data_IF_957653029975
#
_entry.id   IF_957653029975
#
_cell.length_a   1.000
_cell.length_b   1.000
_cell.length_c   1.000
_cell.angle_alpha   90.00
_cell.angle_beta   90.00
_cell.angle_gamma   90.00
#
_symmetry.space_group_name_H-M   'P 1'
#
loop_
_entity.id
_entity.type
_entity.pdbx_description
1 polymer ?
#
# COMPACT_ATOMS: atom_id res chain seq x y z
N UNK A 1 4.95 20.21 -34.43
CA UNK A 1 6.21 19.55 -34.65
C UNK A 1 6.70 19.21 -33.63
N UNK A 2 7.08 17.60 -34.04
CA UNK A 2 7.32 16.86 -32.60
C UNK A 2 8.75 17.21 -31.70
N UNK A 3 8.57 17.09 -30.42
CA UNK A 3 9.71 17.54 -29.81
C UNK A 3 10.25 16.51 -28.94
N UNK A 4 11.12 15.33 -29.88
CA UNK A 4 11.74 14.33 -29.17
C UNK A 4 12.71 14.67 -27.75
N UNK A 5 11.40 14.18 -26.66
CA UNK A 5 12.80 14.45 -25.48
C UNK A 5 13.81 13.92 -25.08
N UNK A 6 14.35 14.50 -24.94
CA UNK A 6 15.56 13.24 -24.80
C UNK A 6 16.13 13.05 -23.07
N UNK A 7 14.90 12.10 -22.65
CA UNK A 7 15.15 11.62 -21.53
C UNK A 7 15.17 12.01 -19.72
N UNK A 8 15.44 13.39 -20.35
CA UNK A 8 16.08 13.75 -18.58
C UNK A 8 14.87 14.65 -18.56
N UNK A 9 14.22 13.96 -16.90
CA UNK A 9 12.73 14.28 -16.57
C UNK A 9 13.17 15.37 -16.02
N UNK A 10 12.18 16.65 -16.23
CA UNK A 10 12.55 17.74 -15.94
C UNK A 10 12.42 18.06 -14.54
N UNK A 11 13.40 18.86 -13.90
CA UNK A 11 14.15 19.05 -12.46
C UNK A 11 12.80 19.52 -11.66
N UNK A 12 11.89 20.46 -12.34
CA UNK A 12 10.29 20.47 -11.81
C UNK A 12 9.38 19.86 -11.53
N UNK A 13 9.31 18.89 -12.41
CA UNK A 13 8.49 17.17 -12.31
C UNK A 13 9.32 16.42 -11.02
N UNK A 14 10.46 16.17 -10.99
CA UNK A 14 11.08 15.59 -10.05
C UNK A 14 11.10 16.44 -8.56
N UNK A 15 10.86 17.82 -8.76
CA UNK A 15 10.62 18.71 -7.26
C UNK A 15 9.07 18.33 -7.15
N UNK A 16 8.06 18.59 -7.84
CA UNK A 16 6.47 18.40 -7.62
C UNK A 16 6.02 16.71 -7.17
N UNK A 17 7.27 15.76 -7.43
CA UNK A 17 6.93 14.22 -7.11
C UNK A 17 7.60 14.02 -5.32
N UNK A 18 8.48 15.17 -5.19
CA UNK A 18 9.04 14.73 -4.17
C UNK A 18 8.56 15.68 -3.02
N UNK A 19 8.15 16.91 -3.46
CA UNK A 19 6.74 17.47 -2.61
C UNK A 19 5.36 16.66 -2.27
N UNK A 20 4.85 15.94 -3.72
CA UNK A 20 4.14 15.00 -3.05
C UNK A 20 4.41 13.86 -2.18
N UNK A 21 5.54 13.29 -2.29
CA UNK A 21 6.12 11.97 -1.53
C UNK A 21 6.14 12.88 -0.12
N UNK A 22 6.57 14.44 0.32
CA UNK A 22 6.84 14.91 1.66
C UNK A 22 5.46 15.06 2.18
N UNK A 23 4.35 15.59 1.66
CA UNK A 23 3.20 15.90 2.15
C UNK A 23 2.48 14.23 2.48
N UNK A 24 2.67 13.49 1.36
CA UNK A 24 2.16 11.98 2.02
C UNK A 24 2.64 11.95 3.04
N UNK A 25 4.02 11.67 3.45
CA UNK A 25 4.25 11.28 4.42
C UNK A 25 4.11 12.63 5.56
N UNK A 26 3.69 13.58 5.96
CA UNK A 26 3.57 14.38 6.60
C UNK A 26 1.91 14.09 7.06
N UNK A 27 1.13 13.67 6.15
CA UNK A 27 -0.23 13.24 6.59
C UNK A 27 -0.15 12.58 7.40
N UNK A 28 0.81 10.95 6.85
CA UNK A 28 0.64 9.97 7.96
C UNK A 28 1.35 9.70 9.30
N UNK A 29 2.74 10.71 9.07
CA UNK A 29 2.75 11.36 10.67
C UNK A 29 2.09 12.05 11.74
N UNK A 30 1.25 13.24 11.19
CA UNK A 30 0.24 13.38 12.07
C UNK A 30 -0.68 12.73 12.30
N UNK A 31 -1.50 12.08 11.04
CA UNK A 31 -2.60 10.93 12.01
C UNK A 31 -2.55 9.97 13.05
N UNK A 32 -0.62 9.82 12.87
CA UNK A 32 0.23 8.87 14.53
C UNK A 32 0.17 10.03 15.22
N UNK A 33 0.11 11.07 15.23
CA UNK A 33 0.62 12.21 16.11
C UNK A 33 -0.56 12.04 16.93
N UNK A 34 -1.62 12.51 16.53
CA UNK A 34 -2.85 12.54 16.66
C UNK A 34 -3.25 11.26 17.63
N UNK A 35 -2.94 10.31 17.42
CA UNK A 35 -3.20 8.89 18.11
C UNK A 35 -2.38 8.93 19.32
N UNK A 36 -1.53 9.55 19.47
CA UNK A 36 -0.20 9.60 20.53
C UNK A 36 -0.97 10.45 21.55
N UNK A 37 -1.24 11.94 20.95
CA UNK A 37 -1.62 12.65 21.86
C UNK A 37 -2.88 12.39 22.56
N UNK A 38 -3.92 11.54 21.83
CA UNK A 38 -5.23 11.41 22.02
C UNK A 38 -5.02 9.89 23.33
N UNK A 39 -4.16 9.43 23.13
CA UNK A 39 -3.61 8.32 23.96
C UNK A 39 -3.14 9.10 25.52
N UNK A 40 -2.60 10.12 25.34
CA UNK A 40 -2.42 11.29 26.11
C UNK A 40 -3.13 11.68 26.89
N UNK A 41 -4.49 11.75 26.44
CA UNK A 41 -5.42 12.62 26.54
C UNK A 41 -5.61 13.90 26.59
N UNK A 42 -4.39 14.26 25.27
CA UNK A 42 -4.57 15.84 24.66
C UNK A 42 -5.91 15.54 23.46
N UNK A 43 -6.66 15.92 24.26
CA UNK A 43 -7.51 15.70 22.76
C UNK A 43 -7.98 16.71 21.63
N UNK A 44 -7.69 18.14 22.51
CA UNK A 44 -7.57 19.02 21.44
C UNK A 44 -6.58 19.23 20.21
N UNK A 45 -5.42 18.98 20.92
CA UNK A 45 -4.34 18.75 20.44
C UNK A 45 -4.39 17.64 19.18
N UNK A 46 -4.83 16.08 19.43
CA UNK A 46 -5.25 15.26 18.70
C UNK A 46 -5.75 16.05 17.17
N UNK A 47 -7.21 16.59 17.79
CA UNK A 47 -7.75 17.27 16.69
C UNK A 47 -7.17 18.16 15.71
N UNK A 48 -6.03 19.01 16.21
CA UNK A 48 -5.14 19.68 15.41
C UNK A 48 -4.54 19.10 14.72
N UNK A 49 -3.76 18.13 15.22
CA UNK A 49 -3.09 17.11 14.00
C UNK A 49 -3.81 16.06 13.11
N UNK A 50 -4.99 16.07 13.30
CA UNK A 50 -5.71 15.63 12.00
C UNK A 50 -6.39 16.83 11.32
N UNK A 51 -6.49 17.56 11.82
CA UNK A 51 -7.15 18.60 10.78
C UNK A 51 -5.31 18.90 9.65
N UNK A 52 -4.31 18.75 10.43
CA UNK A 52 -3.40 19.50 10.13
C UNK A 52 -3.23 18.22 8.60
N UNK A 53 -3.41 16.69 9.20
CA UNK A 53 -3.32 15.86 8.42
C UNK A 53 -4.16 16.27 7.14
N UNK A 54 -5.83 16.74 7.53
CA UNK A 54 -6.54 16.65 6.49
C UNK A 54 -5.88 17.87 5.45
N UNK A 55 -5.62 18.77 5.50
CA UNK A 55 -4.73 20.04 5.06
C UNK A 55 -3.69 19.63 3.82
N UNK A 56 -2.89 18.46 4.40
CA UNK A 56 -1.39 17.84 3.58
C UNK A 56 -1.90 17.17 2.07
N UNK A 57 -3.41 16.43 2.59
CA UNK A 57 -4.19 15.55 1.32
C UNK A 57 -4.61 16.64 0.58
N UNK A 58 -4.88 17.47 0.88
CA UNK A 58 -5.01 18.88 -0.21
C UNK A 58 -4.18 19.26 -1.08
N UNK A 59 -2.89 19.57 -0.18
CA UNK A 59 -1.74 20.02 -1.19
C UNK A 59 -1.36 19.10 -1.77
N UNK A 60 -0.98 17.37 -1.37
CA UNK A 60 -0.76 16.04 -2.31
C UNK A 60 -1.50 16.07 -3.32
N UNK A 61 -2.90 16.16 -3.60
CA UNK A 61 -4.00 16.83 -4.78
C UNK A 61 -3.47 17.98 -5.36
N UNK A 62 -2.94 18.70 -5.02
CA UNK A 62 -2.50 19.94 -5.83
C UNK A 62 -1.51 19.89 -6.25
N UNK A 63 -0.25 18.78 -6.34
CA UNK A 63 0.66 17.99 -6.99
C UNK A 63 0.81 17.20 -7.85
N UNK A 64 -0.48 16.04 -7.47
CA UNK A 64 -0.72 14.90 -8.61
C UNK A 64 -1.87 16.06 -9.45
N UNK A 65 -2.45 17.19 -9.34
CA UNK A 65 -3.04 17.68 -10.55
C UNK A 65 -2.23 18.13 -11.79
N UNK A 66 -0.98 18.40 -11.22
CA UNK A 66 0.06 19.42 -12.43
C UNK A 66 0.90 17.62 -12.66
N UNK A 67 1.04 17.02 -12.11
CA UNK A 67 1.73 15.18 -12.82
C UNK A 67 1.15 14.62 -13.54
N UNK A 68 -0.20 14.35 -13.32
CA UNK A 68 -1.28 13.48 -13.96
C UNK A 68 -2.15 14.44 -14.28
N UNK A 69 -2.17 14.72 -15.43
CA UNK A 69 -3.35 15.48 -16.74
C UNK A 69 -4.52 15.08 -16.57
N UNK A 70 -5.55 15.48 -16.11
CA UNK A 70 -7.27 14.70 -16.03
C UNK A 70 -7.48 14.80 -17.32
N UNK A 71 -7.01 15.56 -17.85
CA UNK A 71 -7.31 15.14 -19.86
C UNK A 71 -7.32 13.65 -20.32
N UNK A 72 -5.90 13.02 -19.79
CA UNK A 72 -5.34 11.59 -19.71
C UNK A 72 -5.40 10.72 -19.02
N UNK A 73 -6.06 10.86 -17.63
CA UNK A 73 -6.31 10.01 -16.33
C UNK A 73 -7.81 9.39 -16.62
N UNK A 74 -7.58 8.46 -17.02
CA UNK A 74 -8.83 7.21 -17.42
C UNK A 74 -8.41 6.77 -16.13
N UNK A 75 -9.96 5.57 -15.85
CA UNK A 75 -9.96 4.46 -15.17
C UNK A 75 -8.58 3.34 -15.31
N UNK A 76 -8.45 3.01 -16.52
CA UNK A 76 -7.72 2.00 -16.87
C UNK A 76 -6.05 2.41 -16.77
N UNK A 77 -5.77 3.73 -16.96
CA UNK A 77 -4.71 4.22 -16.98
C UNK A 77 -4.00 4.59 -15.35
N UNK A 78 -4.93 4.70 -14.71
CA UNK A 78 -4.87 5.14 -13.09
C UNK A 78 -4.72 3.21 -12.65
N UNK A 79 -5.32 2.70 -13.18
CA UNK A 79 -4.99 1.16 -12.85
C UNK A 79 -3.61 0.44 -12.91
N UNK A 80 -3.12 0.94 -14.63
CA UNK A 80 -2.07 0.27 -15.07
C UNK A 80 -0.99 1.35 -13.84
N UNK A 81 -0.73 2.39 -14.02
CA UNK A 81 0.05 2.78 -12.71
C UNK A 81 0.31 2.08 -11.74
N UNK A 82 -1.04 1.96 -11.03
CA UNK A 82 -0.97 1.64 -9.76
C UNK A 82 -0.49 0.27 -9.87
N UNK A 83 -0.68 -0.53 -11.08
CA UNK A 83 -0.08 -1.96 -11.17
C UNK A 83 1.37 -2.12 -11.45
N UNK A 84 1.76 -0.96 -12.12
CA UNK A 84 3.40 -0.91 -11.77
C UNK A 84 4.08 -0.65 -10.74
N UNK A 85 3.22 0.74 -10.00
CA UNK A 85 3.96 0.68 -8.69
C UNK A 85 4.00 -0.31 -7.87
N UNK A 86 3.08 -0.97 -7.59
CA UNK A 86 2.63 -2.51 -6.95
C UNK A 86 3.59 -3.08 -7.21
N UNK A 87 4.05 -3.65 -8.47
CA UNK A 87 5.19 -4.54 -9.03
C UNK A 87 6.03 -4.21 -8.86
N UNK A 88 6.09 -2.84 -8.98
CA UNK A 88 7.96 -3.02 -8.75
C UNK A 88 8.09 -2.86 -7.04
N UNK A 89 7.18 -2.24 -6.03
CA UNK A 89 7.20 -2.47 -4.89
C UNK A 89 7.66 -3.83 -4.33
N UNK A 90 7.21 -5.14 -5.82
CA UNK A 90 6.77 -6.37 -4.99
C UNK A 90 8.58 -7.26 -5.66
N UNK A 91 8.82 -6.71 -6.66
CA UNK A 91 10.22 -7.24 -7.07
C UNK A 91 11.06 -6.87 -6.75
N UNK A 92 11.28 -5.31 -6.77
CA UNK A 92 12.61 -4.45 -6.74
C UNK A 92 12.29 -4.38 -4.82
N UNK A 93 11.84 -3.18 -4.59
CA UNK A 93 12.21 -2.30 -3.29
C UNK A 93 12.10 -3.31 -1.89
N UNK A 94 10.81 -3.93 -1.52
CA UNK A 94 10.69 -5.00 -0.87
C UNK A 94 12.04 -6.13 -0.23
N UNK A 95 11.62 -6.60 -1.03
CA UNK A 95 12.94 -7.59 -1.13
C UNK A 95 14.34 -6.55 -0.87
N UNK A 96 14.90 -6.00 -1.89
CA UNK A 96 15.84 -5.18 -1.20
C UNK A 96 16.16 -4.63 -0.10
N UNK A 97 14.95 -3.69 0.37
CA UNK A 97 14.73 -3.43 2.20
C UNK A 97 14.83 -4.18 3.01
N UNK A 98 14.39 -5.74 2.64
CA UNK A 98 14.55 -6.82 3.99
C UNK A 98 15.99 -7.61 3.78
N UNK A 99 16.83 -7.41 2.26
CA UNK A 99 18.00 -7.66 2.43
C UNK A 99 19.16 -7.15 3.19
N UNK A 100 18.88 -5.74 3.06
CA UNK A 100 19.42 -4.86 3.92
C UNK A 100 18.93 -4.80 5.33
N UNK A 101 17.79 -4.94 5.91
CA UNK A 101 17.27 -5.29 7.28
C UNK A 101 18.11 -6.40 7.76
N UNK A 102 18.20 -7.23 7.06
CA UNK A 102 19.14 -8.70 7.50
C UNK A 102 20.74 -8.43 7.64
N UNK A 103 21.13 -7.63 7.02
CA UNK A 103 22.48 -7.00 7.00
C UNK A 103 22.77 -6.37 8.25
N UNK A 104 22.09 -5.50 8.73
CA UNK A 104 21.87 -4.87 9.89
C UNK A 104 21.49 -5.53 10.56
N UNK A 105 21.32 -6.45 10.71
CA UNK A 105 20.74 -7.42 11.91
C UNK A 105 19.32 -6.80 12.31
N UNK A 106 18.74 -5.81 11.39
CA UNK A 106 17.76 -4.91 12.30
C UNK A 106 16.06 -6.04 12.30
N UNK A 107 16.05 -7.43 13.01
CA UNK A 107 14.75 -8.16 13.35
C UNK A 107 13.60 -7.93 13.33
N UNK A 108 13.36 -6.56 13.96
CA UNK A 108 11.46 -6.07 13.66
C UNK A 108 11.68 -5.06 12.60
N UNK A 109 12.64 -4.55 11.45
CA UNK A 109 12.54 -4.18 10.16
C UNK A 109 12.16 -5.60 9.39
N UNK A 110 12.46 -6.82 9.68
CA UNK A 110 13.00 -8.12 8.67
C UNK A 110 11.20 -7.98 8.53
N UNK A 111 10.83 -8.77 10.26
CA UNK A 111 9.48 -8.90 10.32
C UNK A 111 8.33 -8.16 10.00
N UNK A 112 8.67 -6.70 9.78
CA UNK A 112 7.59 -5.70 9.02
C UNK A 112 7.42 -6.37 7.32
N UNK A 113 9.16 -6.01 6.81
CA UNK A 113 8.82 -6.22 5.70
C UNK A 113 8.72 -7.78 4.91
N UNK A 114 8.63 -8.83 6.10
CA UNK A 114 8.13 -10.03 5.66
C UNK A 114 6.19 -10.31 5.90
N UNK A 115 6.04 -9.40 6.73
CA UNK A 115 4.03 -9.36 6.79
C UNK A 115 3.81 -8.75 5.60
N UNK A 116 4.49 -7.55 5.11
CA UNK A 116 4.24 -6.53 3.82
C UNK A 116 3.90 -7.52 2.47
N UNK A 117 5.19 -9.09 2.22
CA UNK A 117 5.21 -9.58 1.29
C UNK A 117 4.34 -10.42 1.22
N UNK A 118 3.69 -10.83 2.84
CA UNK A 118 2.51 -12.03 3.10
C UNK A 118 1.10 -10.88 2.61
N UNK A 119 0.87 -9.98 2.94
CA UNK A 119 -0.49 -9.36 2.72
C UNK A 119 -0.40 -8.99 1.56
N UNK A 120 0.49 -8.55 0.63
CA UNK A 120 0.45 -8.66 -0.61
C UNK A 120 0.13 -10.27 -1.52
N UNK A 121 0.72 -11.05 -1.09
CA UNK A 121 0.05 -11.77 -1.93
C UNK A 121 -1.21 -12.31 -1.87
N UNK A 122 -1.85 -11.85 -0.38
CA UNK A 122 -3.18 -12.37 -0.77
C UNK A 122 -3.97 -10.48 -1.54
N UNK A 123 -3.35 -9.52 -1.86
CA UNK A 123 -4.29 -8.69 -2.54
C UNK A 123 -4.05 -9.33 -4.26
N UNK A 124 -3.23 -9.65 -4.50
CA UNK A 124 -2.56 -10.21 -5.83
C UNK A 124 -3.87 -11.32 -6.11
N UNK A 125 -4.39 -12.31 -5.54
CA UNK A 125 -5.42 -12.61 -5.51
C UNK A 125 -6.71 -11.65 -5.57
N UNK A 126 -7.07 -11.33 -5.27
CA UNK A 126 -8.23 -10.17 -5.10
C UNK A 126 -7.95 -9.25 -6.74
N UNK A 127 -6.88 -8.99 -7.47
CA UNK A 127 -6.75 -7.92 -8.77
C UNK A 127 -6.55 -9.17 -9.94
N UNK A 128 -6.76 -10.13 -9.68
CA UNK A 128 -6.06 -11.20 -10.92
C UNK A 128 -7.07 -12.03 -10.78
N UNK A 129 -7.98 -11.45 -10.83
CA UNK A 129 -9.25 -12.55 -11.48
C UNK A 129 -9.84 -12.21 -13.16
N UNK A 130 -9.72 -13.08 -14.01
CA UNK A 130 -9.24 -14.27 -14.54
C UNK A 130 -8.12 -13.78 -15.98
N UNK A 131 -6.88 -14.01 -15.61
CA UNK A 131 -5.71 -13.76 -16.57
C UNK A 131 -4.28 -14.27 -15.77
N UNK A 132 -4.21 -15.93 -16.31
CA UNK A 132 -2.86 -17.00 -16.32
C UNK A 132 -2.32 -17.60 -14.74
N UNK A 133 -2.04 -18.59 -15.18
CA UNK A 133 -2.01 -19.75 -14.57
C UNK A 133 -0.52 -20.00 -14.08
N UNK A 134 -0.18 -20.41 -13.01
CA UNK A 134 0.92 -20.77 -12.04
C UNK A 134 2.11 -19.62 -12.02
N UNK A 135 1.87 -19.12 -10.69
CA UNK A 135 3.34 -18.92 -10.19
C UNK A 135 3.23 -19.59 -8.23
N UNK A 136 3.74 -20.28 -8.18
CA UNK A 136 4.40 -21.15 -6.92
C UNK A 136 4.38 -20.14 -5.68
N UNK A 137 3.99 -20.30 -4.88
CA UNK A 137 4.65 -19.15 -4.05
C UNK A 137 4.57 -19.75 -2.69
N UNK A 138 5.99 -19.31 -2.15
CA UNK A 138 6.81 -19.91 -1.22
C UNK A 138 5.98 -20.61 0.20
N UNK A 139 5.14 -21.70 0.02
CA UNK A 139 4.76 -22.73 0.92
C UNK A 139 4.17 -23.72 0.20
N UNK A 140 4.46 -25.18 0.48
CA UNK A 140 4.07 -26.46 0.33
C UNK A 140 2.60 -26.12 0.90
N UNK A 141 1.57 -25.84 -0.04
CA UNK A 141 0.55 -26.50 -0.44
C UNK A 141 -0.35 -26.29 -1.37
N UNK A 142 -0.31 -27.74 -2.29
CA UNK A 142 -0.66 -27.63 -3.98
C UNK A 142 -2.43 -28.29 -3.49
N UNK A 143 -2.67 -27.37 -3.77
CA UNK A 143 -4.99 -28.02 -3.95
C UNK A 143 -5.30 -27.75 -5.46
N UNK A 144 -5.11 -29.05 -5.45
CA UNK A 144 -5.74 -29.76 -6.88
C UNK A 144 -7.45 -29.46 -6.83
N UNK A 145 -8.00 -28.25 -7.73
CA UNK A 145 -8.77 -28.20 -8.52
C UNK A 145 -9.82 -28.94 -9.19
N UNK A 146 -10.21 -29.96 -8.88
CA UNK A 146 -11.24 -30.74 -9.70
C UNK A 146 -12.32 -29.81 -11.00
N UNK A 147 -12.73 -29.60 -12.24
CA UNK A 147 -13.32 -28.96 -12.73
C UNK A 147 -14.70 -29.54 -13.15
N UNK A 148 -15.93 -28.56 -11.82
CA UNK A 148 -17.35 -28.67 -12.32
C UNK A 148 -17.97 -28.66 -11.06
N UNK A 149 -18.57 -27.59 -11.06
CA UNK A 149 -19.85 -27.75 -10.55
C UNK A 149 -20.44 -26.21 -9.86
N UNK A 150 -20.64 -25.72 -10.54
CA UNK A 150 -21.69 -23.66 -9.30
C UNK A 150 -22.55 -24.61 -9.14
N UNK A 151 -22.23 -24.52 -7.49
CA UNK A 151 -23.81 -24.61 -6.48
C UNK A 151 -23.16 -24.67 -5.47
N UNK A 152 -23.71 -24.32 -4.42
CA UNK A 152 -23.62 -24.21 -3.02
C UNK A 152 -22.13 -23.88 -1.76
N UNK A 153 -22.30 -22.37 -1.62
CA UNK A 153 -21.73 -22.01 0.00
C UNK A 153 -22.23 -22.70 1.21
N UNK A 154 -21.33 -23.50 1.61
CA UNK A 154 -22.26 -23.65 3.31
C UNK A 154 -22.16 -22.61 4.06
N UNK A 155 -22.57 -22.24 4.91
CA UNK A 155 -23.23 -20.86 5.65
C UNK A 155 -22.51 -21.47 7.06
N UNK A 156 -21.49 -22.26 7.45
CA UNK A 156 -20.56 -23.06 8.24
C UNK A 156 -18.75 -22.19 8.62
N UNK A 157 -18.53 -21.31 7.94
CA UNK A 157 -17.13 -20.74 8.27
C UNK A 157 -17.54 -19.08 8.53
N UNK A 158 -17.38 -18.33 9.86
CA UNK A 158 -16.72 -18.16 10.60
C UNK A 158 -16.76 -18.07 12.06
N UNK A 159 -16.42 -18.92 13.01
CA UNK A 159 -16.54 -19.15 14.33
C UNK A 159 -16.27 -17.89 14.90
N UNK A 160 -16.80 -16.90 16.26
CA UNK A 160 -17.05 -16.09 17.06
C UNK A 160 -15.77 -16.49 17.52
N UNK A 161 -14.63 -15.14 17.85
CA UNK A 161 -13.78 -15.09 18.63
C UNK A 161 -14.56 -14.47 19.61
N UNK A 162 -14.61 -15.13 21.25
CA UNK A 162 -15.24 -14.22 22.12
C UNK A 162 -13.64 -14.35 23.09
N UNK A 163 -13.37 -12.75 23.60
CA UNK A 163 -12.48 -12.96 24.53
C UNK A 163 -12.58 -13.17 25.78
N UNK A 164 -11.73 -14.07 26.17
CA UNK A 164 -12.02 -14.64 27.95
C UNK A 164 -10.69 -13.86 28.78
N UNK A 165 -11.62 -13.18 29.36
CA UNK A 165 -10.35 -12.06 30.17
C UNK A 165 -11.31 -11.78 31.77
N UNK A 166 -11.20 -12.16 32.77
CA UNK A 166 -11.43 -11.65 34.39
C UNK A 166 -12.05 -12.92 35.65
N UNK A 167 -12.05 -12.84 36.47
CA UNK A 167 -10.94 -12.79 37.28
C UNK A 167 -11.31 -13.76 38.44
N UNK A 168 -10.35 -14.04 39.15
CA UNK A 168 -10.49 -15.06 41.16
C UNK A 168 -9.31 -14.94 41.56
#
# INVERSE_FOLDING_TARGET
MAQQDNGVKSVTIGNLESAFAGEAMAHIKYRYFAKLARAAGAEDVAKVFEETADQEVLHAFGHLDLLYSKAHMTPAKALEIAIEGETYEYTEMYPQFRHLAVQEGNSAAVAEFDDWCWRWGRKQFACRWPAMPHIKCCRSTTWTITPGSVRNWPSSAVRRASPSWAPA
#
